data_IF_933738187243
#
_entry.id   IF_933738187243
#
_cell.length_a   1.000
_cell.length_b   1.000
_cell.length_c   1.000
_cell.angle_alpha   90.00
_cell.angle_beta   90.00
_cell.angle_gamma   90.00
#
_symmetry.space_group_name_H-M   'P 1'
#
loop_
_entity.id
_entity.type
_entity.pdbx_description
1 polymer ?
#
# COMPACT_ATOMS: atom_id res chain seq x y z
N UNK A 1 -5.15 53.88 -25.60
CA UNK A 1 -5.94 53.33 -25.03
C UNK A 1 -5.70 52.15 -24.78
N UNK A 2 -5.04 51.79 -24.25
CA UNK A 2 -4.48 50.14 -23.89
C UNK A 2 -5.12 49.75 -22.23
N UNK A 3 -5.68 49.37 -21.86
CA UNK A 3 -6.96 48.12 -21.06
C UNK A 3 -5.92 47.62 -19.87
N UNK A 4 -5.58 48.17 -18.77
CA UNK A 4 -4.56 47.04 -17.77
C UNK A 4 -5.20 46.15 -17.61
N UNK A 5 -5.11 44.75 -17.79
CA UNK A 5 -5.73 43.82 -16.85
C UNK A 5 -5.68 43.30 -15.57
N UNK A 6 -6.50 43.16 -14.76
CA UNK A 6 -6.47 43.57 -13.18
C UNK A 6 -6.28 42.58 -12.09
N UNK A 7 -5.41 42.85 -11.41
CA UNK A 7 -4.20 42.53 -10.36
C UNK A 7 -5.02 41.50 -9.72
N UNK A 8 -4.12 39.90 -10.18
CA UNK A 8 -4.92 38.74 -9.25
C UNK A 8 -4.54 38.91 -7.81
N UNK A 9 -5.65 39.45 -7.24
CA UNK A 9 -5.31 39.18 -5.19
C UNK A 9 -4.48 37.37 -4.91
N UNK A 10 -2.99 37.92 -4.76
CA UNK A 10 -2.47 36.44 -4.22
C UNK A 10 -3.18 36.37 -2.79
N UNK A 11 -3.72 35.30 -2.45
CA UNK A 11 -4.45 34.94 -1.07
C UNK A 11 -3.08 34.97 -0.60
N UNK A 12 -2.77 35.28 1.10
CA UNK A 12 -1.51 34.66 1.61
C UNK A 12 -2.00 33.11 1.74
N UNK A 13 -1.00 32.47 1.50
CA UNK A 13 -0.96 31.20 1.91
C UNK A 13 -1.55 30.29 2.93
N UNK A 14 -2.03 29.82 3.23
CA UNK A 14 -3.32 28.88 4.45
C UNK A 14 -2.05 28.54 5.57
N UNK A 15 -2.47 29.52 6.79
CA UNK A 15 -1.01 28.99 8.38
C UNK A 15 -1.12 27.63 8.60
N UNK A 16 -1.31 26.79 7.69
CA UNK A 16 -0.70 25.56 7.72
C UNK A 16 0.72 25.76 6.76
N UNK A 17 0.26 26.01 5.41
CA UNK A 17 1.58 26.14 4.50
C UNK A 17 2.69 27.25 4.87
N UNK A 18 2.80 28.07 5.89
CA UNK A 18 3.81 28.55 6.63
C UNK A 18 4.41 27.79 7.88
N UNK A 19 3.67 26.98 8.70
CA UNK A 19 4.29 26.18 8.97
C UNK A 19 5.32 24.96 8.50
N UNK A 20 4.83 24.60 7.15
CA UNK A 20 5.63 23.71 6.37
C UNK A 20 6.89 23.99 5.82
N UNK A 21 6.67 25.31 5.91
CA UNK A 21 7.83 26.28 5.23
C UNK A 21 9.14 26.16 6.09
N UNK A 22 8.91 25.94 7.68
CA UNK A 22 9.70 26.08 8.46
C UNK A 22 10.49 24.43 9.49
N UNK A 23 9.23 23.70 8.81
CA UNK A 23 10.06 22.37 9.00
C UNK A 23 11.12 21.77 8.66
N UNK A 24 11.82 21.71 9.39
CA UNK A 24 13.11 20.70 9.54
C UNK A 24 13.51 19.39 10.34
N UNK A 25 13.89 18.61 9.46
CA UNK A 25 14.32 17.27 10.60
C UNK A 25 16.10 17.03 10.54
N UNK A 26 16.74 16.29 11.51
CA UNK A 26 17.74 15.78 11.49
C UNK A 26 18.07 14.92 10.53
N UNK A 27 19.35 14.87 10.04
CA UNK A 27 19.62 13.43 8.77
C UNK A 27 19.67 12.15 10.01
N UNK A 28 20.33 12.08 10.74
CA UNK A 28 20.12 11.11 11.72
C UNK A 28 18.67 10.57 11.91
N UNK A 29 17.46 11.38 12.42
CA UNK A 29 16.27 11.06 12.31
C UNK A 29 16.18 10.31 10.72
N UNK A 30 16.41 11.28 9.94
CA UNK A 30 15.93 10.68 8.57
C UNK A 30 16.12 9.49 8.17
N UNK A 31 17.57 9.00 8.82
CA UNK A 31 18.09 7.44 8.60
C UNK A 31 17.47 6.84 9.31
N UNK A 32 16.96 6.86 10.38
CA UNK A 32 16.04 5.87 11.98
C UNK A 32 15.31 5.44 11.04
N UNK A 33 14.31 6.55 10.90
CA UNK A 33 12.82 6.72 9.81
C UNK A 33 13.51 5.95 8.87
N UNK A 34 14.15 5.86 7.55
CA UNK A 34 14.38 4.90 6.73
C UNK A 34 15.02 3.78 6.71
N UNK A 35 15.93 3.23 7.34
CA UNK A 35 16.13 1.73 8.15
C UNK A 35 14.90 1.38 8.66
N UNK A 36 14.12 2.22 9.79
CA UNK A 36 12.61 1.14 10.10
C UNK A 36 11.93 1.05 9.20
N UNK A 37 11.69 1.74 7.95
CA UNK A 37 10.72 1.27 6.94
C UNK A 37 11.47 0.47 6.06
N UNK A 38 12.89 0.27 5.50
CA UNK A 38 13.61 -0.92 5.47
C UNK A 38 12.95 -2.00 6.01
N UNK A 39 12.97 -2.16 7.50
CA UNK A 39 12.99 -3.53 8.30
C UNK A 39 11.72 -3.72 8.22
N UNK A 40 10.85 -3.16 8.47
CA UNK A 40 8.89 -3.75 7.51
C UNK A 40 8.44 -4.15 6.41
N UNK A 41 9.57 -3.79 5.52
CA UNK A 41 9.78 -4.81 3.97
C UNK A 41 10.71 -6.12 3.90
N UNK A 42 11.59 -5.98 4.68
CA UNK A 42 12.73 -6.97 4.92
C UNK A 42 12.97 -7.71 5.94
N UNK A 43 12.04 -7.93 6.47
CA UNK A 43 11.64 -8.43 7.92
C UNK A 43 12.96 -10.13 8.09
N UNK A 44 13.53 -9.98 9.12
CA UNK A 44 14.49 -11.07 9.19
C UNK A 44 13.90 -12.61 9.65
N UNK A 45 12.52 -12.35 9.28
CA UNK A 45 11.80 -13.84 9.70
C UNK A 45 11.55 -14.46 8.23
N UNK A 46 11.38 -15.65 8.30
CA UNK A 46 11.12 -16.39 7.14
C UNK A 46 9.80 -16.74 6.88
N UNK A 47 9.02 -16.76 8.03
CA UNK A 47 7.63 -17.22 8.12
C UNK A 47 6.47 -16.08 8.68
N UNK A 48 5.17 -16.50 8.28
CA UNK A 48 4.46 -15.37 8.06
C UNK A 48 4.09 -15.15 10.06
N UNK A 49 3.77 -14.57 11.32
CA UNK A 49 3.11 -14.78 12.27
C UNK A 49 1.60 -15.51 12.21
N UNK A 50 0.82 -15.61 11.07
CA UNK A 50 -0.63 -15.68 11.07
C UNK A 50 -0.77 -17.22 11.12
N UNK A 51 -1.89 -17.83 12.49
CA UNK A 51 -2.09 -18.70 12.23
C UNK A 51 -3.49 -19.69 11.39
N UNK A 52 -4.03 -18.45 10.60
CA UNK A 52 -5.07 -18.54 9.93
C UNK A 52 -5.45 -17.37 9.24
N UNK A 53 -5.15 -17.00 8.02
CA UNK A 53 -5.98 -16.07 7.46
C UNK A 53 -7.48 -16.31 6.33
N UNK A 54 -8.22 -15.34 6.42
CA UNK A 54 -9.69 -15.44 6.10
C UNK A 54 -9.53 -14.40 4.78
N UNK A 55 -9.96 -14.85 3.74
CA UNK A 55 -10.26 -14.23 2.58
C UNK A 55 -11.74 -13.68 2.43
N UNK A 56 -12.57 -12.72 2.23
CA UNK A 56 -13.85 -11.99 1.76
C UNK A 56 -13.53 -11.30 0.02
N UNK A 57 -14.21 -12.26 -0.57
CA UNK A 57 -14.05 -11.86 -2.47
C UNK A 57 -15.72 -11.51 -2.32
N UNK A 58 -15.25 -9.66 -2.46
CA UNK A 58 -16.86 -8.98 -2.61
C UNK A 58 -17.04 -8.45 -4.07
N UNK A 59 -17.92 -8.90 -4.89
CA UNK A 59 -18.89 -7.67 -5.46
C UNK A 59 -20.68 -7.70 -6.23
N UNK A 60 -21.13 -7.32 -6.50
CA UNK A 60 -22.47 -7.28 -6.75
C UNK A 60 -23.23 -8.24 -7.39
N UNK A 61 -24.51 -8.30 -7.04
CA UNK A 61 -24.94 -9.31 -7.50
C UNK A 61 -25.16 -9.65 -8.51
N UNK A 62 -25.92 -8.35 -9.27
CA UNK A 62 -26.85 -7.78 -10.65
C UNK A 62 -25.32 -6.99 -11.21
N UNK A 63 -23.97 -6.94 -10.90
CA UNK A 63 -23.04 -6.62 -11.77
C UNK A 63 -23.37 -7.69 -12.83
N UNK A 64 -22.86 -7.35 -14.31
CA UNK A 64 -22.74 -8.22 -15.67
C UNK A 64 -22.03 -9.35 -15.57
N UNK A 65 -22.20 -10.77 -16.01
CA UNK A 65 -21.06 -11.67 -15.76
C UNK A 65 -20.02 -11.35 -16.87
N UNK A 66 -19.40 -10.02 -16.65
CA UNK A 66 -18.42 -9.49 -17.30
C UNK A 66 -16.78 -9.96 -17.13
N UNK A 67 -16.12 -9.94 -17.88
CA UNK A 67 -14.58 -10.05 -17.00
C UNK A 67 -14.16 -10.15 -15.75
N UNK A 68 -14.39 -9.23 -15.22
CA UNK A 68 -14.03 -8.95 -14.03
C UNK A 68 -14.44 -10.06 -13.29
N UNK A 69 -15.96 -10.79 -13.07
CA UNK A 69 -16.51 -12.45 -12.85
C UNK A 69 -15.61 -13.07 -13.17
N UNK A 70 -14.87 -12.86 -14.40
CA UNK A 70 -13.77 -14.59 -14.30
C UNK A 70 -12.25 -14.13 -13.74
N UNK A 71 -11.81 -12.64 -13.31
CA UNK A 71 -10.70 -12.68 -12.77
C UNK A 71 -10.88 -12.41 -11.70
N UNK A 72 -12.08 -12.54 -10.94
CA UNK A 72 -12.33 -12.82 -9.34
C UNK A 72 -12.41 -14.16 -9.38
N UNK A 73 -12.84 -14.95 -9.54
CA UNK A 73 -13.16 -16.38 -9.91
C UNK A 73 -11.21 -16.94 -10.01
N UNK A 74 -10.83 -16.59 -10.83
CA UNK A 74 -8.69 -16.76 -10.42
C UNK A 74 -8.24 -16.55 -9.31
N UNK A 75 -8.74 -15.50 -8.63
CA UNK A 75 -8.05 -14.81 -7.53
C UNK A 75 -8.66 -15.80 -6.41
N UNK A 76 -9.70 -16.14 -6.41
CA UNK A 76 -10.28 -16.70 -5.56
C UNK A 76 -9.79 -18.35 -5.34
N UNK A 77 -9.23 -18.66 -6.53
CA UNK A 77 -8.58 -19.83 -6.78
C UNK A 77 -7.13 -19.76 -6.33
N UNK A 78 -6.54 -18.55 -6.90
CA UNK A 78 -5.27 -18.30 -5.89
C UNK A 78 -4.98 -18.42 -4.10
N UNK A 79 -5.87 -17.91 -3.84
CA UNK A 79 -6.24 -17.50 -2.27
C UNK A 79 -6.35 -19.18 -1.42
N UNK A 80 -7.60 -19.65 -2.29
CA UNK A 80 -8.16 -21.08 -1.73
C UNK A 80 -7.01 -22.38 -1.88
N UNK A 81 -6.40 -22.16 -3.30
CA UNK A 81 -5.91 -23.84 -4.16
C UNK A 81 -4.53 -23.53 -3.82
N UNK A 82 -3.46 -21.96 -3.81
CA UNK A 82 -2.35 -21.82 -4.11
C UNK A 82 -2.19 -21.56 -2.59
N UNK A 83 -2.82 -20.53 -1.71
CA UNK A 83 -2.02 -20.31 -1.01
C UNK A 83 -2.51 -20.83 0.28
N UNK A 84 -4.06 -21.76 0.35
CA UNK A 84 -4.61 -22.55 1.50
C UNK A 84 -5.20 -21.50 2.49
N UNK A 85 -5.86 -20.38 2.14
CA UNK A 85 -6.46 -19.65 3.06
C UNK A 85 -8.21 -19.98 2.84
N UNK A 86 -8.45 -19.73 4.08
CA UNK A 86 -10.17 -19.61 4.07
C UNK A 86 -10.88 -18.96 3.56
N UNK A 87 -11.03 -18.96 2.18
CA UNK A 87 -11.26 -18.08 1.56
C UNK A 87 -13.21 -18.29 1.15
N UNK A 88 -14.19 -17.03 0.65
CA UNK A 88 -15.05 -16.98 0.42
C UNK A 88 -15.37 -15.91 -0.66
N UNK A 89 -16.38 -16.29 -1.07
CA UNK A 89 -16.73 -15.14 -2.45
C UNK A 89 -18.26 -14.85 -1.91
N UNK A 90 -18.90 -13.69 -2.04
CA UNK A 90 -19.77 -13.01 -1.32
C UNK A 90 -20.39 -11.96 -2.24
N UNK A 91 -21.76 -11.93 -2.57
CA UNK A 91 -22.43 -10.67 -3.38
C UNK A 91 -23.15 -10.12 -2.71
N UNK A 92 -22.91 -8.85 -2.78
CA UNK A 92 -23.69 -7.61 -2.10
C UNK A 92 -25.56 -7.92 -3.03
N UNK A 93 -26.57 -7.60 -2.09
CA UNK A 93 -27.67 -7.79 -2.81
C UNK A 93 -27.79 -6.15 -3.45
N UNK A 94 -28.49 -6.31 -3.79
CA UNK A 94 -29.19 -4.78 -4.84
C UNK A 94 -30.29 -4.15 -3.79
N UNK A 95 -31.20 -5.01 -2.81
CA UNK A 95 -31.91 -4.29 -1.94
C UNK A 95 -31.34 -4.66 -0.41
N UNK A 96 -31.23 -3.51 0.30
CA UNK A 96 -30.90 -3.65 1.27
C UNK A 96 -28.82 -3.46 1.85
N UNK A 97 -28.54 -3.54 0.69
CA UNK A 97 -27.65 -3.56 0.13
C UNK A 97 -26.10 -3.08 1.41
N UNK A 98 -26.37 -1.90 2.32
CA UNK A 98 -25.71 -1.48 3.27
C UNK A 98 -25.71 -2.12 3.99
N UNK A 99 -27.16 -2.47 4.72
CA UNK A 99 -27.09 -3.06 6.26
C UNK A 99 -27.13 -4.25 6.00
N UNK A 100 -27.49 -5.36 5.13
CA UNK A 100 -26.54 -6.48 4.76
C UNK A 100 -24.94 -6.32 4.82
N UNK A 101 -24.49 -5.63 3.99
CA UNK A 101 -23.31 -5.40 4.12
C UNK A 101 -22.36 -5.31 5.32
N UNK A 102 -23.02 -4.48 6.18
CA UNK A 102 -22.65 -3.86 7.55
C UNK A 102 -22.77 -5.34 8.18
N UNK A 103 -23.81 -6.16 8.28
CA UNK A 103 -23.42 -7.39 9.15
C UNK A 103 -22.59 -8.67 8.49
N UNK A 104 -22.76 -8.45 7.01
CA UNK A 104 -21.44 -9.62 6.43
C UNK A 104 -19.99 -9.07 7.24
N UNK A 105 -19.50 -7.81 7.41
CA UNK A 105 -18.21 -7.24 7.79
C UNK A 105 -18.04 -7.35 8.84
N UNK A 106 -18.88 -7.32 9.47
CA UNK A 106 -18.84 -7.87 11.00
C UNK A 106 -18.61 -9.15 12.02
N UNK A 107 -19.63 -9.80 10.79
CA UNK A 107 -19.54 -11.45 10.85
C UNK A 107 -18.41 -12.06 10.50
N UNK A 108 -17.48 -11.30 9.18
CA UNK A 108 -16.16 -11.61 8.97
C UNK A 108 -15.21 -11.15 9.58
N UNK A 109 -15.30 -10.25 10.28
CA UNK A 109 -14.23 -9.73 11.15
C UNK A 109 -14.36 -10.40 12.83
N UNK A 110 -15.79 -10.96 12.31
CA UNK A 110 -15.35 -11.89 13.99
C UNK A 110 -15.12 -13.48 13.46
N UNK A 111 -14.54 -13.79 12.48
CA UNK A 111 -14.55 -15.27 12.29
C UNK A 111 -12.64 -15.40 13.21
N UNK A 112 -12.82 -17.02 13.70
CA UNK A 112 -11.69 -16.89 14.15
C UNK A 112 -11.65 -16.38 16.10
N UNK A 113 -12.55 -15.75 16.32
CA UNK A 113 -12.84 -14.95 17.37
C UNK A 113 -12.12 -13.77 17.20
N UNK A 114 -11.81 -12.87 16.19
CA UNK A 114 -10.64 -11.34 15.86
C UNK A 114 -9.94 -11.77 16.80
N UNK A 115 -9.24 -12.79 16.45
CA UNK A 115 -7.87 -12.75 17.47
C UNK A 115 -6.06 -12.52 16.08
N UNK A 116 -5.82 -12.21 17.28
CA UNK A 116 -4.56 -11.09 16.91
C UNK A 116 -3.57 -12.05 16.30
N UNK A 117 -3.62 -12.97 16.11
CA UNK A 117 -2.15 -13.88 15.18
C UNK A 117 -3.29 -14.22 13.50
N UNK A 118 -4.60 -13.89 13.36
CA UNK A 118 -5.39 -13.79 12.35
C UNK A 118 -4.98 -12.88 11.28
N UNK A 119 -5.26 -13.07 10.24
CA UNK A 119 -5.07 -12.07 9.07
C UNK A 119 -6.39 -12.21 8.34
N UNK A 120 -7.47 -11.02 8.27
CA UNK A 120 -8.45 -10.40 7.01
C UNK A 120 -7.76 -10.11 6.14
N UNK A 121 -8.82 -10.92 4.81
CA UNK A 121 -8.18 -10.18 3.54
C UNK A 121 -9.55 -9.82 2.92
N UNK A 122 -10.08 -8.73 2.48
CA UNK A 122 -11.19 -8.16 1.72
C UNK A 122 -10.90 -7.85 0.30
N UNK A 123 -11.54 -8.10 -0.26
CA UNK A 123 -11.38 -7.44 -1.81
C UNK A 123 -12.83 -7.35 -2.62
N UNK A 124 -12.76 -6.12 -2.35
CA UNK A 124 -13.70 -5.94 -3.16
C UNK A 124 -13.35 -5.30 -5.37
N UNK A 125 -14.29 -5.57 -5.57
CA UNK A 125 -14.27 -5.31 -7.69
C UNK A 125 -15.51 -5.04 -7.85
N UNK A 126 -15.78 -3.55 -8.61
CA UNK A 126 -16.95 -3.24 -8.77
C UNK A 126 -16.88 -1.69 -9.03
N UNK A 127 -17.51 -1.32 -9.28
CA UNK A 127 -18.12 0.34 -9.42
C UNK A 127 -18.30 1.21 -8.04
N UNK A 128 -17.42 2.63 -8.02
CA UNK A 128 -17.81 3.76 -7.17
C UNK A 128 -18.67 4.76 -7.48
N UNK A 129 -19.14 5.25 -6.53
CA UNK A 129 -19.93 6.78 -6.58
C UNK A 129 -18.80 7.60 -5.59
N UNK A 130 -18.79 8.78 -6.26
CA UNK A 130 -18.74 9.94 -4.84
C UNK A 130 -19.82 10.42 -4.46
N UNK A 131 -20.10 10.34 -3.26
CA UNK A 131 -21.35 11.08 -2.57
C UNK A 131 -21.20 12.38 -2.31
N UNK A 132 -22.37 13.38 -1.63
CA UNK A 132 -22.34 14.64 -1.76
C UNK A 132 -21.10 15.23 -0.71
N UNK A 133 -20.93 14.27 0.08
CA UNK A 133 -20.12 14.37 1.65
C UNK A 133 -18.74 14.37 1.18
N UNK A 134 -18.25 14.43 0.01
CA UNK A 134 -16.89 13.86 -0.75
C UNK A 134 -16.68 12.76 -0.15
N UNK A 135 -17.27 11.46 0.08
CA UNK A 135 -16.91 10.09 0.64
C UNK A 135 -17.23 9.39 -0.69
N UNK A 136 -16.26 7.83 -0.52
CA UNK A 136 -16.58 7.22 -1.15
C UNK A 136 -17.67 6.13 -1.08
N UNK A 137 -18.26 5.49 -2.08
CA UNK A 137 -19.61 4.82 -1.67
C UNK A 137 -19.60 3.89 -3.08
N UNK A 138 -19.63 2.23 -2.61
CA UNK A 138 -19.66 0.68 -3.40
C UNK A 138 -20.82 1.17 -4.23
N UNK A 139 -21.25 0.84 -5.97
CA UNK A 139 -22.43 0.44 -6.13
C UNK A 139 -22.67 -0.61 -7.04
N UNK A 140 -23.74 -0.75 -7.36
CA UNK A 140 -23.43 -2.04 -8.70
C UNK A 140 -23.34 -1.14 -10.04
N UNK A 141 -23.50 0.23 -10.56
CA UNK A 141 -23.04 0.63 -11.08
C UNK A 141 -24.89 0.51 -12.29
N UNK A 142 -25.87 0.03 -11.69
CA UNK A 142 -27.18 -0.19 -12.35
C UNK A 142 -28.40 0.17 -11.16
N UNK A 143 -29.44 0.94 -11.95
CA UNK A 143 -30.79 1.30 -11.16
C UNK A 143 -31.12 -0.17 -11.17
N UNK A 144 -31.82 -0.08 -9.30
CA UNK A 144 -32.72 -1.50 -8.68
C UNK A 144 -34.17 -0.90 -9.63
N UNK A 145 -34.64 -1.80 -9.23
CA UNK A 145 -36.04 -1.89 -9.74
C UNK A 145 -37.25 -0.32 -8.98
N UNK A 146 -36.62 0.27 -8.24
CA UNK A 146 -36.98 1.63 -7.75
C UNK A 146 -36.38 2.76 -8.52
N UNK A 147 -35.87 2.67 -9.32
CA UNK A 147 -34.81 3.34 -10.21
C UNK A 147 -33.81 4.02 -9.39
N UNK A 148 -33.13 3.64 -8.32
CA UNK A 148 -32.08 4.27 -7.75
C UNK A 148 -30.80 3.77 -7.71
N UNK A 149 -29.49 4.21 -7.83
CA UNK A 149 -28.59 2.85 -7.67
C UNK A 149 -27.90 2.49 -6.33
N UNK A 150 -28.14 1.27 -6.06
CA UNK A 150 -27.93 0.46 -4.90
C UNK A 150 -26.62 0.96 -4.17
N UNK A 151 -26.57 1.62 -3.23
CA UNK A 151 -24.69 1.68 -2.78
C UNK A 151 -24.66 1.32 -1.50
N UNK A 152 -23.48 1.11 -0.83
CA UNK A 152 -22.51 0.48 0.30
C UNK A 152 -21.45 2.04 0.87
N UNK A 153 -21.81 2.62 1.70
CA UNK A 153 -21.17 3.62 2.29
C UNK A 153 -19.53 2.72 2.46
N UNK A 154 -18.32 2.99 2.14
CA UNK A 154 -17.46 2.51 2.05
C UNK A 154 -16.75 3.16 3.32
N UNK A 155 -16.93 4.36 3.73
CA UNK A 155 -16.52 4.65 5.51
C UNK A 155 -16.62 3.82 6.42
N UNK A 156 -18.12 3.54 6.51
CA UNK A 156 -18.53 2.62 7.88
C UNK A 156 -17.66 0.75 7.31
N UNK A 157 -17.72 0.47 6.33
CA UNK A 157 -16.82 -0.97 6.36
C UNK A 157 -15.40 -0.83 6.99
N UNK A 158 -14.89 0.23 5.93
CA UNK A 158 -13.44 0.63 6.50
C UNK A 158 -13.44 0.98 7.91
N UNK A 159 -14.41 1.79 8.66
CA UNK A 159 -14.17 2.14 10.12
C UNK A 159 -13.92 0.42 10.80
N UNK A 160 -15.52 -0.77 10.61
CA UNK A 160 -15.10 -1.91 10.86
C UNK A 160 -14.28 -2.59 11.02
N UNK A 161 -13.55 -2.56 9.30
CA UNK A 161 -12.16 -3.09 9.35
C UNK A 161 -11.07 -2.59 9.99
N UNK A 162 -10.61 -1.61 10.37
CA UNK A 162 -9.30 -0.87 10.99
C UNK A 162 -10.23 -1.18 12.74
N UNK A 163 -10.87 -1.46 13.03
CA UNK A 163 -11.49 -1.54 14.50
C UNK A 163 -11.00 -3.19 14.58
N UNK A 164 -10.41 -4.00 13.32
CA UNK A 164 -10.50 -5.10 14.18
C UNK A 164 -9.10 -5.34 15.19
N UNK A 165 -9.14 -6.41 15.57
CA UNK A 165 -8.21 -6.85 16.70
C UNK A 165 -7.16 -7.90 15.61
N UNK A 166 -7.36 -8.65 15.00
CA UNK A 166 -6.83 -9.21 13.82
C UNK A 166 -6.52 -8.23 12.73
N UNK A 167 -5.06 -8.72 11.86
CA UNK A 167 -4.45 -7.11 11.08
C UNK A 167 -5.44 -7.92 10.32
N UNK A 168 -5.43 -6.58 9.11
CA UNK A 168 -6.56 -6.64 7.19
C UNK A 168 -5.75 -5.82 6.54
N UNK A 169 -5.59 -6.57 5.39
CA UNK A 169 -5.26 -6.24 3.90
C UNK A 169 -6.57 -6.10 3.24
N UNK A 170 -6.61 -5.02 3.04
CA UNK A 170 -7.81 -4.12 1.70
C UNK A 170 -7.52 -4.66 0.66
N UNK A 171 -7.98 -4.81 -0.60
CA UNK A 171 -7.46 -4.84 -1.98
C UNK A 171 -9.10 -4.28 -2.92
N UNK A 172 -9.09 -3.16 -3.11
CA UNK A 172 -10.08 -2.41 -4.05
C UNK A 172 -9.64 -2.56 -5.59
N UNK A 173 -10.29 -3.44 -6.30
CA UNK A 173 -10.41 -2.93 -8.06
C UNK A 173 -11.12 -1.83 -8.11
N UNK A 174 -11.49 -0.24 -7.60
CA UNK A 174 -11.79 0.29 -7.61
C UNK A 174 -11.49 1.73 -7.38
N UNK A 175 -11.64 2.95 -8.34
CA UNK A 175 -11.23 3.84 -7.20
C UNK A 175 -11.14 4.13 -6.38
N UNK A 176 -10.29 4.89 -5.50
CA UNK A 176 -10.50 4.99 -4.03
C UNK A 176 -10.22 6.33 -4.41
N UNK A 177 -10.96 7.33 -3.23
CA UNK A 177 -10.45 8.69 -2.83
C UNK A 177 -10.35 8.10 -1.20
N UNK A 178 -9.12 9.02 -0.70
CA UNK A 178 -8.40 8.39 0.45
C UNK A 178 -9.36 9.15 1.69
N UNK A 179 -9.84 8.49 2.09
CA UNK A 179 -10.40 8.95 3.52
C UNK A 179 -9.71 9.24 4.99
N UNK A 180 -10.66 9.84 5.87
CA UNK A 180 -9.87 9.78 7.40
C UNK A 180 -9.68 8.06 7.74
N UNK A 181 -8.20 7.78 8.48
CA UNK A 181 -8.15 6.47 9.01
C UNK A 181 -8.85 6.86 10.31
N UNK A 182 -9.24 5.70 11.24
CA UNK A 182 -9.45 5.86 12.74
C UNK A 182 -8.24 4.66 12.99
N UNK A 183 -7.50 5.62 13.76
CA UNK A 183 -6.30 5.04 14.95
C UNK A 183 -6.79 4.18 15.96
N UNK A 184 -8.65 3.55 15.97
CA UNK A 184 -9.00 2.65 17.23
C UNK A 184 -8.70 1.18 17.34
N UNK A 185 -8.55 0.46 16.47
CA UNK A 185 -8.19 -0.72 16.31
C UNK A 185 -6.69 -1.17 17.05
N UNK A 186 -6.51 -3.14 17.41
CA UNK A 186 -5.05 -2.95 17.86
C UNK A 186 -4.56 -3.84 16.27
N UNK A 187 -4.79 -3.77 16.03
CA UNK A 187 -4.44 -4.79 14.49
C UNK A 187 -3.58 -3.85 13.52
N UNK A 188 -2.46 -4.09 12.43
CA UNK A 188 -2.39 -3.59 11.28
C UNK A 188 -3.39 -3.49 10.17
N UNK A 189 -3.91 -2.92 9.71
CA UNK A 189 -4.38 -2.59 8.76
C UNK A 189 -3.38 -1.45 7.33
N UNK A 190 -3.98 -2.39 6.24
CA UNK A 190 -3.16 -2.05 5.01
C UNK A 190 -4.58 -1.99 3.41
N UNK A 191 -3.97 -1.13 2.83
CA UNK A 191 -4.90 -1.09 1.68
C UNK A 191 -4.57 -0.62 0.24
N UNK A 192 -4.27 -1.35 -0.78
CA UNK A 192 -3.63 -1.61 -1.79
C UNK A 192 -5.02 -1.21 -2.69
N UNK A 193 -5.46 -0.10 -3.33
CA UNK A 193 -6.56 0.05 -4.27
C UNK A 193 -5.81 0.51 -6.05
N UNK A 194 -6.99 0.81 -7.01
CA UNK A 194 -7.00 0.66 -8.03
C UNK A 194 -7.16 2.43 -8.26
N UNK A 195 -6.16 2.99 -9.08
CA UNK A 195 -6.61 4.45 -9.26
C UNK A 195 -7.60 5.03 -10.03
N UNK A 196 -8.18 6.10 -9.84
CA UNK A 196 -9.45 6.52 -10.58
C UNK A 196 -8.55 7.09 -12.38
N UNK A 197 -9.30 7.06 -13.15
CA UNK A 197 -8.92 7.13 -14.89
C UNK A 197 -8.95 8.33 -14.87
N UNK A 198 -8.14 8.90 -15.52
CA UNK A 198 -8.38 9.98 -16.46
C UNK A 198 -9.61 10.42 -17.75
N UNK A 199 -10.73 11.06 -18.23
CA UNK A 199 -11.97 10.93 -18.59
C UNK A 199 -11.46 10.71 -19.75
N UNK A 200 -10.12 10.67 -20.35
CA UNK A 200 -10.25 10.42 -21.77
C UNK A 200 -9.93 9.43 -22.86
N UNK A 201 -10.20 7.75 -22.50
CA UNK A 201 -10.18 6.83 -23.40
C UNK A 201 -11.29 6.38 -22.92
N UNK A 202 -12.49 7.40 -23.02
CA UNK A 202 -13.93 6.35 -23.72
C UNK A 202 -14.27 5.78 -22.32
N UNK A 203 -14.04 5.66 -20.89
CA UNK A 203 -15.15 5.02 -19.92
C UNK A 203 -14.73 3.56 -19.86
N UNK A 204 -13.77 2.69 -20.57
CA UNK A 204 -13.79 1.74 -20.42
C UNK A 204 -12.83 1.33 -19.83
N UNK A 205 -12.92 0.75 -18.64
CA UNK A 205 -11.39 0.68 -17.59
C UNK A 205 -11.04 -0.64 -18.37
N UNK A 206 -9.72 -0.56 -18.88
CA UNK A 206 -9.11 -1.64 -19.68
C UNK A 206 -7.89 -2.99 -19.09
N UNK A 207 -7.95 -1.97 -17.48
CA UNK A 207 -6.60 -2.87 -16.80
C UNK A 207 -7.75 -3.24 -15.50
N UNK A 208 -7.94 -4.77 -14.58
CA UNK A 208 -8.34 -4.66 -13.67
C UNK A 208 -7.23 -5.16 -12.87
N UNK A 209 -6.86 -4.40 -11.50
CA UNK A 209 -6.23 -4.68 -10.62
C UNK A 209 -6.44 -6.33 -10.12
N UNK A 210 -7.49 -6.79 -10.06
CA UNK A 210 -7.44 -8.59 -9.63
C UNK A 210 -6.96 -8.91 -10.69
N UNK A 211 -6.95 -8.55 -12.11
CA UNK A 211 -5.69 -9.68 -12.80
C UNK A 211 -4.43 -10.06 -12.86
N UNK A 212 -4.01 -8.36 -12.11
CA UNK A 212 -2.42 -8.20 -11.69
C UNK A 212 -2.37 -9.33 -10.10
N UNK A 213 -2.93 -9.20 -9.21
CA UNK A 213 -3.48 -9.15 -8.19
C UNK A 213 -2.86 -10.94 -8.15
N UNK A 214 -3.95 -11.59 -9.05
CA UNK A 214 -3.93 -12.94 -9.73
C UNK A 214 -2.74 -13.67 -10.40
N UNK A 215 -1.78 -12.36 -10.83
CA UNK A 215 -0.70 -13.57 -11.53
C UNK A 215 0.64 -13.17 -10.80
N UNK A 216 1.00 -12.08 -10.03
CA UNK A 216 2.07 -11.93 -8.81
C UNK A 216 1.67 -12.64 -7.92
N UNK A 217 -0.04 -13.02 -6.94
CA UNK A 217 0.23 -13.58 -6.18
C UNK A 217 0.81 -14.91 -6.40
N UNK A 218 0.65 -15.50 -7.78
CA UNK A 218 1.05 -16.89 -8.34
C UNK A 218 2.31 -16.59 -8.03
N UNK A 219 3.14 -15.81 -9.01
CA UNK A 219 4.50 -15.73 -8.79
C UNK A 219 5.49 -15.51 -7.25
N UNK A 220 4.49 -14.87 -6.31
CA UNK A 220 5.31 -14.74 -5.46
C UNK A 220 4.88 -15.87 -3.89
N UNK A 221 4.24 -16.72 -4.46
CA UNK A 221 3.63 -18.04 -4.09
C UNK A 221 5.01 -18.95 -3.93
N UNK A 222 5.93 -18.60 -4.62
CA UNK A 222 7.32 -19.71 -5.25
C UNK A 222 8.49 -18.87 -3.73
N UNK A 223 8.03 -17.65 -3.10
CA UNK A 223 8.73 -17.29 -1.95
C UNK A 223 8.16 -18.57 -0.71
N UNK A 224 9.10 -18.05 0.30
CA UNK A 224 8.82 -19.02 2.15
C UNK A 224 7.46 -17.66 2.29
N UNK A 225 7.54 -16.67 2.31
CA UNK A 225 7.07 -15.03 2.53
C UNK A 225 7.46 -14.07 2.01
N UNK A 226 6.44 -13.33 1.67
CA UNK A 226 7.01 -12.24 0.77
C UNK A 226 5.80 -10.87 1.99
N UNK A 227 5.99 -9.58 1.39
CA UNK A 227 5.56 -8.50 2.54
C UNK A 227 4.32 -7.82 1.43
N UNK A 228 3.81 -7.42 1.93
CA UNK A 228 2.37 -6.28 1.21
C UNK A 228 3.18 -5.31 0.50
N UNK A 229 4.87 -4.92 0.89
CA UNK A 229 5.43 -3.82 -0.04
C UNK A 229 5.84 -4.44 -1.13
N UNK A 230 6.32 -5.47 -0.89
CA UNK A 230 6.81 -6.41 -1.93
C UNK A 230 5.45 -6.83 -3.16
N UNK A 231 4.57 -7.20 -2.87
CA UNK A 231 3.48 -7.15 -3.88
C UNK A 231 3.10 -5.89 -4.24
N UNK A 232 2.97 -5.01 -3.65
CA UNK A 232 3.08 -3.86 -4.39
C UNK A 232 4.06 -3.30 -4.79
N UNK A 233 5.04 -3.34 -4.86
CA UNK A 233 6.51 -2.81 -5.63
C UNK A 233 6.33 -3.62 -7.52
N UNK A 234 5.83 -5.04 -7.23
CA UNK A 234 5.45 -5.52 -8.45
C UNK A 234 4.19 -5.06 -9.17
N UNK A 235 3.18 -4.79 -8.48
CA UNK A 235 2.56 -4.06 -9.29
C UNK A 235 2.41 -2.73 -9.98
N UNK A 236 3.03 -2.22 -9.28
CA UNK A 236 3.59 -0.72 -9.65
C UNK A 236 4.36 -0.95 -10.84
N UNK A 237 5.01 -1.79 -10.94
CA UNK A 237 6.40 -2.19 -11.97
C UNK A 237 5.42 -2.85 -12.96
N UNK A 238 4.48 -3.68 -13.35
CA UNK A 238 3.33 -4.21 -14.53
C UNK A 238 3.20 -3.36 -14.64
N UNK A 239 2.28 -2.16 -14.24
CA UNK A 239 1.63 -1.33 -14.80
C UNK A 239 2.33 -0.54 -15.04
N UNK A 240 3.53 0.19 -15.14
CA UNK A 240 4.49 1.08 -15.83
C UNK A 240 5.04 -0.24 -16.87
N UNK A 241 4.89 -1.17 -17.07
CA UNK A 241 5.66 -1.86 -18.31
C UNK A 241 4.87 -2.14 -18.89
N UNK A 242 3.14 -1.89 -18.85
CA UNK A 242 2.14 -2.31 -19.59
C UNK A 242 2.22 -0.96 -20.48
N UNK A 243 2.42 -0.13 -19.26
CA UNK A 243 2.13 1.62 -20.09
C UNK A 243 3.29 2.20 -21.04
N UNK A 244 4.35 1.41 -21.14
CA UNK A 244 5.60 1.66 -21.84
C UNK A 244 5.22 0.99 -23.31
N UNK A 245 4.89 -0.23 -23.12
CA UNK A 245 4.43 -0.83 -24.18
C UNK A 245 3.54 -0.86 -25.29
N UNK A 246 2.62 -0.37 -24.55
CA UNK A 246 1.32 0.01 -24.85
C UNK A 246 1.03 1.10 -24.88
N UNK A 247 1.73 2.20 -25.11
CA UNK A 247 1.85 3.33 -25.36
C UNK A 247 0.66 4.27 -23.82
N UNK A 248 0.04 3.53 -23.17
CA UNK A 248 -0.91 4.12 -22.27
C UNK A 248 -1.04 4.65 -21.16
N UNK A 249 -1.89 5.60 -20.35
CA UNK A 249 -1.48 6.44 -18.85
C UNK A 249 -2.32 5.79 -18.07
N UNK A 250 -2.46 4.86 -17.77
CA UNK A 250 -2.95 4.54 -16.45
C UNK A 250 -2.69 4.75 -15.44
N UNK A 251 -2.99 5.68 -14.39
CA UNK A 251 -2.17 5.78 -13.10
C UNK A 251 -1.65 4.18 -12.55
N UNK A 252 -1.04 4.17 -11.71
CA UNK A 252 -0.36 3.04 -11.12
C UNK A 252 -1.36 2.79 -9.39
N UNK A 253 -1.74 1.28 -8.82
CA UNK A 253 -2.60 1.11 -8.07
C UNK A 253 -1.23 2.16 -6.78
N UNK A 254 -2.22 2.82 -6.13
CA UNK A 254 -1.70 3.37 -4.83
C UNK A 254 -2.00 2.53 -3.56
N UNK A 255 -1.19 2.63 -2.52
CA UNK A 255 -0.96 1.66 -1.73
C UNK A 255 -1.04 2.58 0.18
N UNK A 256 -2.19 2.53 1.01
CA UNK A 256 -1.67 3.31 2.14
C UNK A 256 -2.39 2.52 3.24
N UNK A 257 -0.50 2.38 4.11
CA UNK A 257 -1.01 2.02 5.56
C UNK A 257 -1.75 2.83 6.35
N UNK A 258 -3.34 1.81 6.67
CA UNK A 258 -4.30 2.48 7.69
C UNK A 258 -4.22 2.75 8.54
N UNK A 259 -3.69 1.72 9.44
CA UNK A 259 -3.47 1.40 11.23
C UNK A 259 -2.39 0.62 11.09
N UNK A 260 -1.35 1.46 11.93
CA UNK A 260 -0.10 0.56 12.52
C UNK A 260 -0.06 0.74 14.43
N UNK A 261 0.81 0.00 14.81
CA UNK A 261 0.64 -0.85 15.79
C UNK A 261 1.40 0.53 16.62
N UNK A 262 2.29 0.98 15.85
CA UNK A 262 3.74 1.99 16.31
C UNK A 262 3.98 2.41 15.26
N UNK A 263 3.80 3.80 14.89
CA UNK A 263 4.23 4.55 14.09
C UNK A 263 5.79 5.15 14.00
N UNK A 264 6.73 4.44 15.12
CA UNK A 264 8.19 4.94 14.84
C UNK A 264 8.81 3.12 14.61
N UNK A 265 7.84 2.72 14.31
CA UNK A 265 7.98 0.52 14.37
C UNK A 265 7.26 0.30 13.60
N UNK A 266 7.28 0.81 12.01
CA UNK A 266 6.14 0.45 11.09
C UNK A 266 6.26 -0.95 10.76
N UNK A 267 5.27 -1.74 10.51
CA UNK A 267 5.08 -3.05 9.86
C UNK A 267 4.65 -3.75 8.58
N UNK A 268 4.97 -4.15 7.99
CA UNK A 268 4.51 -4.82 6.75
C UNK A 268 3.44 -5.88 6.99
N UNK A 269 2.14 -6.02 6.17
CA UNK A 269 1.86 -7.50 6.72
C UNK A 269 2.31 -8.38 5.71
N UNK A 270 2.71 -9.49 6.02
CA UNK A 270 2.97 -10.67 5.28
C UNK A 270 2.01 -12.06 4.59
N UNK A 271 2.38 -12.67 3.71
CA UNK A 271 1.92 -13.26 2.97
C UNK A 271 2.57 -14.67 2.81
N UNK A 272 2.46 -15.90 2.94
CA UNK A 272 2.64 -17.36 2.65
C UNK A 272 1.59 -18.06 2.85
N UNK A 273 2.33 -19.25 1.98
CA UNK A 273 1.40 -20.55 1.70
C UNK A 273 0.79 -20.92 3.14
N UNK A 274 -0.54 -21.42 3.45
CA UNK A 274 -0.32 -21.84 4.87
C UNK A 274 0.00 -23.69 4.26
N UNK A 275 0.41 -24.33 5.10
CA UNK A 275 1.27 -25.82 4.75
C UNK A 275 -0.67 -26.44 6.00
N UNK A 276 -1.36 -26.48 5.00
CA UNK A 276 -2.39 -27.98 5.54
C UNK A 276 -1.83 -28.97 6.26
N UNK A 277 -1.63 -29.21 7.08
CA UNK A 277 -0.67 -30.79 7.90
C UNK A 277 -0.10 -30.55 8.94
N UNK A 278 0.54 -29.71 10.04
CA UNK A 278 1.83 -29.45 10.45
C UNK A 278 1.56 -29.02 11.71
N UNK A 279 1.06 -30.18 13.04
CA UNK A 279 0.99 -30.27 14.56
C UNK A 279 1.87 -28.92 15.05
N UNK A 280 0.80 -28.13 15.56
CA UNK A 280 1.74 -27.30 16.81
C UNK A 280 3.32 -27.66 17.17
N UNK A 281 3.93 -26.58 16.64
CA UNK A 281 5.28 -26.73 17.38
C UNK A 281 5.11 -24.63 18.36
N UNK A 282 5.11 -25.73 19.35
CA UNK A 282 5.00 -24.38 20.59
C UNK A 282 6.17 -22.94 20.40
N UNK A 283 5.15 -22.00 20.64
CA UNK A 283 5.69 -20.37 20.29
C UNK A 283 7.58 -20.33 21.16
N UNK A 284 8.10 -19.69 20.16
CA UNK A 284 9.41 -19.68 20.42
C UNK A 284 9.86 -19.10 21.55
N UNK A 285 10.59 -19.14 22.35
CA UNK A 285 10.96 -18.56 23.56
C UNK A 285 11.66 -16.92 22.84
N UNK A 286 11.54 -15.83 23.10
CA UNK A 286 12.57 -14.57 22.91
C UNK A 286 14.19 -15.24 23.05
N UNK A 287 15.00 -15.27 21.97
CA UNK A 287 16.09 -16.07 21.84
C UNK A 287 16.73 -14.19 21.60
N UNK A 288 17.13 -13.87 22.61
CA UNK A 288 18.06 -12.89 22.14
C UNK A 288 19.28 -13.28 21.61
N UNK A 289 19.43 -13.34 20.45
CA UNK A 289 20.84 -13.50 19.92
C UNK A 289 21.41 -11.94 19.26
N UNK A 290 22.13 -11.79 19.13
CA UNK A 290 23.17 -10.44 19.12
C UNK A 290 23.62 -11.42 17.33
N UNK A 291 23.14 -10.02 16.32
CA UNK A 291 23.56 -10.23 14.90
C UNK A 291 24.97 -10.39 14.79
N UNK A 292 25.75 -11.28 14.43
CA UNK A 292 26.70 -11.51 13.69
C UNK A 292 25.92 -12.22 12.27
N UNK A 293 26.21 -11.14 11.36
CA UNK A 293 25.91 -11.40 9.75
C UNK A 293 26.62 -12.22 9.58
N UNK A 294 26.46 -13.78 8.98
CA UNK A 294 27.07 -14.40 8.64
C UNK A 294 26.40 -14.56 7.06
N UNK A 295 27.38 -14.41 5.60
CA UNK A 295 26.73 -14.84 4.53
C UNK A 295 27.04 -16.67 4.54
N UNK A 296 25.61 -16.60 3.76
CA UNK A 296 25.58 -18.11 3.43
C UNK A 296 24.09 -18.43 3.24
N UNK A 297 23.31 -18.73 2.04
CA UNK A 297 21.99 -19.15 2.01
C UNK A 297 20.74 -18.44 2.25
N UNK A 298 20.70 -17.15 2.64
CA UNK A 298 19.24 -16.32 3.22
C UNK A 298 18.72 -16.90 1.90
N UNK A 299 17.80 -17.17 1.39
CA UNK A 299 16.42 -17.30 0.69
C UNK A 299 15.78 -15.62 0.49
N UNK A 300 15.95 -15.20 -0.50
CA UNK A 300 15.41 -14.03 -1.02
C UNK A 300 14.05 -13.60 -0.23
N UNK A 301 14.03 -13.21 0.90
CA UNK A 301 12.52 -12.76 1.31
C UNK A 301 11.84 -11.26 0.22
N UNK A 302 12.58 -11.10 -0.61
CA UNK A 302 12.22 -9.82 -1.75
C UNK A 302 12.38 -10.76 -3.25
N UNK A 303 11.59 -10.35 -4.11
CA UNK A 303 11.39 -11.04 -5.71
C UNK A 303 10.55 -9.75 -6.49
N UNK A 304 11.60 -9.48 -7.07
CA UNK A 304 11.27 -8.53 -8.14
C UNK A 304 10.25 -9.04 -8.78
N UNK A 305 8.79 -8.40 -9.65
CA UNK A 305 8.02 -8.69 -10.69
C UNK A 305 8.67 -9.46 -12.29
N UNK A 306 8.45 -10.08 -12.53
CA UNK A 306 8.79 -11.02 -13.51
C UNK A 306 8.68 -9.80 -15.09
N UNK A 307 7.75 -9.06 -15.13
CA UNK A 307 7.11 -8.19 -15.87
C UNK A 307 8.59 -7.38 -16.35
N UNK A 308 9.53 -6.56 -15.26
CA UNK A 308 10.41 -5.54 -15.67
C UNK A 308 11.55 -6.60 -16.31
N UNK A 309 11.90 -5.73 -16.84
CA UNK A 309 13.32 -6.33 -17.84
C UNK A 309 14.74 -5.70 -16.84
N UNK A 310 15.86 -5.76 -16.93
CA UNK A 310 16.84 -5.54 -16.89
C UNK A 310 16.65 -3.87 -16.27
N UNK A 311 15.58 -3.47 -16.28
CA UNK A 311 15.63 -1.98 -15.44
C UNK A 311 15.62 -1.50 -14.04
N UNK A 312 15.94 -0.12 -13.16
CA UNK A 312 15.95 0.02 -12.24
C UNK A 312 14.78 0.00 -11.15
N UNK A 313 15.09 -0.60 -10.00
CA UNK A 313 14.01 -1.08 -9.45
C UNK A 313 12.80 0.94 -9.09
N UNK A 314 11.60 1.15 -8.64
CA UNK A 314 10.96 2.14 -9.09
C UNK A 314 11.14 2.76 -8.28
N UNK A 315 11.49 4.10 -8.17
CA UNK A 315 12.10 5.08 -6.92
C UNK A 315 11.09 5.99 -6.85
N UNK A 316 10.80 6.74 -5.55
CA UNK A 316 10.38 8.19 -5.03
C UNK A 316 11.30 9.83 -4.63
N UNK A 317 11.20 10.00 -5.72
CA UNK A 317 12.05 11.22 -5.11
C UNK A 317 11.37 12.24 -3.74
N UNK A 318 12.60 12.13 -2.84
CA UNK A 318 11.93 13.23 -2.07
C UNK A 318 12.36 14.78 -1.67
N UNK A 319 12.44 15.80 -1.62
CA UNK A 319 13.17 16.89 -0.91
C UNK A 319 13.01 16.89 0.77
N UNK A 320 14.33 16.82 0.93
CA UNK A 320 14.27 17.16 2.69
C UNK A 320 14.85 18.33 2.83
N UNK A 321 14.17 18.90 4.77
CA UNK A 321 14.65 19.92 4.45
C UNK A 321 15.44 19.79 6.33
N UNK A 322 17.06 19.94 6.15
CA UNK A 322 18.05 19.48 6.95
C UNK A 322 17.58 20.55 8.36
N UNK A 323 18.10 20.07 9.11
CA UNK A 323 18.39 21.23 9.88
C UNK A 323 20.51 21.35 10.49
N UNK A 324 20.35 20.14 10.27
CA UNK A 324 22.05 19.93 10.16
C UNK A 324 22.71 21.02 8.62
N UNK A 325 23.82 21.42 8.97
CA UNK A 325 24.47 22.17 8.04
C UNK A 325 25.93 21.62 7.56
N UNK A 326 25.71 21.30 6.81
CA UNK A 326 27.12 20.47 5.95
C UNK A 326 27.78 21.77 4.91
N UNK A 327 28.97 21.13 5.25
CA UNK A 327 29.98 22.08 4.36
C UNK A 327 29.82 21.59 2.93
N UNK A 328 30.01 22.87 1.93
CA UNK A 328 30.17 22.22 0.80
C UNK A 328 31.04 20.52 0.31
N UNK A 329 32.07 20.76 1.28
CA UNK A 329 32.86 19.76 1.11
C UNK A 329 32.62 18.65 1.56
N UNK A 330 31.71 18.47 2.89
CA UNK A 330 31.24 17.67 3.12
C UNK A 330 29.69 16.58 2.46
N UNK A 331 29.31 17.35 1.59
CA UNK A 331 28.42 16.65 0.53
C UNK A 331 29.15 15.67 -0.33
N UNK A 332 30.89 16.03 -0.36
CA UNK A 332 31.29 15.09 -1.40
C UNK A 332 31.06 13.98 -0.74
N UNK A 333 30.72 12.87 -1.50
CA UNK A 333 29.79 11.47 -1.68
C UNK A 333 30.31 10.77 -0.55
N UNK A 334 31.05 10.29 -0.14
CA UNK A 334 31.60 9.22 0.98
C UNK A 334 31.33 9.80 3.12
N UNK A 335 30.64 10.96 2.76
CA UNK A 335 30.33 10.82 4.44
C UNK A 335 28.71 10.71 4.06
N UNK A 336 28.19 11.00 3.51
CA UNK A 336 26.75 10.41 3.20
C UNK A 336 26.50 8.84 2.60
N UNK A 337 27.40 8.39 1.36
CA UNK A 337 27.41 7.32 1.20
C UNK A 337 27.85 6.32 2.26
N UNK A 338 28.50 6.71 3.08
CA UNK A 338 29.16 5.79 4.42
C UNK A 338 27.84 5.58 5.62
N UNK A 339 27.24 6.94 5.56
CA UNK A 339 25.63 6.71 6.02
C UNK A 339 24.82 5.80 5.53
N UNK A 340 24.68 5.98 3.87
CA UNK A 340 23.90 5.24 3.66
C UNK A 340 24.77 3.48 3.52
N UNK A 341 25.73 3.63 3.86
CA UNK A 341 26.82 1.88 4.20
C UNK A 341 26.46 1.46 5.20
N UNK A 342 26.02 2.36 6.49
CA UNK A 342 25.45 1.80 7.70
C UNK A 342 23.83 1.65 7.47
N UNK A 343 23.16 1.73 6.55
CA UNK A 343 22.20 1.16 5.94
C UNK A 343 22.27 -0.50 5.82
N UNK A 344 21.50 -1.25 6.32
CA UNK A 344 21.57 -2.83 5.71
C UNK A 344 22.03 -3.02 3.99
N UNK A 345 22.95 -3.96 3.57
CA UNK A 345 22.63 -3.68 2.28
C UNK A 345 21.29 -4.38 1.65
N UNK A 346 20.53 -4.79 1.83
CA UNK A 346 19.69 -4.95 1.56
C UNK A 346 18.40 -3.12 1.18
N UNK A 347 19.53 -2.57 0.90
CA UNK A 347 18.94 -1.03 0.36
C UNK A 347 19.79 -0.50 -1.23
N UNK A 348 20.14 -1.56 -2.05
CA UNK A 348 20.60 -0.74 -3.51
C UNK A 348 20.27 0.29 -3.88
N UNK A 349 18.63 0.32 -3.22
CA UNK A 349 17.94 1.32 -4.17
C UNK A 349 17.36 2.84 -4.10
N UNK A 350 18.23 3.14 -2.64
CA UNK A 350 18.19 4.13 -1.95
C UNK A 350 19.37 5.22 -2.47
N UNK A 351 19.38 6.56 -3.02
CA UNK A 351 20.22 7.06 -3.73
C UNK A 351 19.63 8.88 -3.66
N UNK A 352 21.14 9.44 -3.12
CA UNK A 352 21.33 10.53 -2.90
C UNK A 352 21.11 11.44 -4.84
N UNK A 353 20.09 12.14 -4.98
CA UNK A 353 20.09 12.80 -6.10
C UNK A 353 20.83 14.20 -6.07
N UNK A 354 20.73 15.06 -5.37
CA UNK A 354 21.30 16.49 -5.19
C UNK A 354 21.54 16.93 -3.88
N UNK A 355 22.31 17.74 -3.65
CA UNK A 355 22.34 18.56 -2.07
C UNK A 355 22.65 19.46 -1.95
N UNK A 356 21.47 20.42 -1.64
CA UNK A 356 22.15 22.38 -1.80
C UNK A 356 22.30 22.44 -0.21
N UNK A 357 23.09 23.62 0.34
CA UNK A 357 23.83 24.56 1.32
C UNK A 357 22.81 25.30 1.21
N UNK A 358 22.39 25.56 2.19
CA UNK A 358 21.66 26.85 3.14
C UNK A 358 21.54 27.01 4.39
N UNK A 359 20.53 28.18 5.28
CA UNK A 359 20.59 28.27 6.62
C UNK A 359 20.02 27.21 6.65
N UNK A 360 18.87 26.70 5.65
CA UNK A 360 18.47 25.31 6.00
C UNK A 360 18.98 23.85 4.76
N UNK A 361 19.73 22.96 5.12
CA UNK A 361 20.04 22.37 3.76
C UNK A 361 19.02 21.60 3.55
N UNK A 362 18.92 21.45 1.82
CA UNK A 362 18.37 21.00 1.13
C UNK A 362 18.51 19.36 0.63
N UNK A 363 18.15 18.04 0.68
CA UNK A 363 18.75 17.05 0.26
C UNK A 363 17.44 16.07 -0.96
N UNK A 364 18.33 16.02 -1.82
CA UNK A 364 17.27 15.20 -2.76
C UNK A 364 17.47 14.25 -2.75
N UNK A 365 16.62 12.85 -2.22
CA UNK A 365 16.52 11.63 -2.33
C UNK A 365 15.92 10.91 -2.57
N UNK A 366 16.33 9.64 -3.47
CA UNK A 366 15.67 8.69 -4.61
C UNK A 366 15.15 7.55 -3.33
N UNK A 367 14.08 6.68 -3.22
CA UNK A 367 13.76 5.62 -2.25
C UNK A 367 13.11 4.92 -3.06
N UNK A 368 13.03 3.64 -2.91
CA UNK A 368 12.27 2.11 -3.55
C UNK A 368 10.60 2.77 -3.15
N UNK A 369 9.41 2.69 -4.56
CA UNK A 369 8.31 3.34 -4.01
C UNK A 369 7.80 2.39 -3.03
N UNK A 370 7.94 0.44 -3.03
CA UNK A 370 7.60 0.25 -1.38
C UNK A 370 7.91 0.30 -0.29
N UNK A 371 9.00 0.74 0.20
CA UNK A 371 10.07 1.54 1.32
C UNK A 371 9.47 2.97 1.57
N UNK A 372 8.94 3.54 0.97
CA UNK A 372 8.60 5.46 0.63
C UNK A 372 7.40 5.07 1.74
N UNK A 373 6.29 3.93 1.01
CA UNK A 373 5.27 3.87 1.91
C UNK A 373 5.29 3.80 3.40
N UNK A 374 6.21 3.19 4.32
CA UNK A 374 6.46 3.35 5.41
C UNK A 374 7.06 4.39 5.99
N UNK A 375 7.98 5.42 5.38
CA UNK A 375 8.77 6.52 5.98
C UNK A 375 7.81 7.19 6.55
N UNK A 376 7.96 7.59 7.95
CA UNK A 376 7.46 8.84 8.90
C UNK A 376 6.88 10.06 8.12
N UNK A 377 5.57 10.44 8.14
CA UNK A 377 5.06 11.10 7.68
C UNK A 377 5.81 12.58 8.51
N UNK A 378 6.63 13.79 7.37
CA UNK A 378 7.26 14.74 8.42
C UNK A 378 6.54 15.91 7.45
N UNK A 379 6.40 17.21 7.61
CA UNK A 379 6.46 18.55 7.05
C UNK A 379 7.55 18.95 6.23
N UNK A 380 9.02 18.46 7.14
CA UNK A 380 10.28 18.53 6.16
C UNK A 380 10.59 17.59 5.43
N UNK A 381 9.99 16.47 4.72
CA UNK A 381 9.94 16.22 4.04
C UNK A 381 8.30 16.28 2.63
N UNK A 382 8.76 16.34 1.41
CA UNK A 382 8.27 16.54 0.34
C UNK A 382 8.26 15.62 -0.58
N UNK A 383 7.53 15.21 -0.99
CA UNK A 383 7.54 13.74 -2.05
C UNK A 383 7.23 14.72 -3.65
N UNK A 384 8.25 14.81 -4.59
CA UNK A 384 8.85 14.66 -6.02
C UNK A 384 8.00 14.54 -7.25
N UNK A 385 7.70 12.70 -6.70
CA UNK A 385 7.16 12.02 -7.45
C UNK A 385 7.87 10.93 -8.28
N UNK A 386 7.78 9.89 -8.72
CA UNK A 386 8.14 8.70 -9.31
C UNK A 386 9.27 9.23 -9.89
N UNK A 387 10.76 8.70 -9.88
CA UNK A 387 11.73 8.76 -10.83
C UNK A 387 12.18 7.65 -11.35
#
# INVERSE_FOLDING_TARGET
MAQEAPNTSILPPAFNDVNRYQSNTGLQTFGDNLHAAAQALFPHQDRTRYSKVYVLLIRWETEPTLPVSADMSKLYGVFRDVYHFETEMWKIPDSKAQADADERIEKFVRLGSNSEDHLKIVCYAGNTLSTRSSGLAWTSGYKNAHHRYPTVQWSKIQTSLEQASSDVLVLLDCPHVTTESSVQGNGVSELIAACPYDENNNGVRQHSLIKELEAELRELSNLPSFSIGNLYDNLFCRNQAEDSEEGRTDPPPFYLPLTQKDPSSPQSLRLSIHEEGHQELHPARPTTSSSHYSNGDSIPSFRASSSIGRQQAPRIAFAIRLKDQFRAGDLSSDLLSNWLENIPSSIEGVRIEAAFHSQSSLLIVSVPICMSIYMKKSDAIMNLGPI
#
